data_IF_534140533498
#
_entry.id   IF_534140533498
#
_cell.length_a   1.000
_cell.length_b   1.000
_cell.length_c   1.000
_cell.angle_alpha   90.00
_cell.angle_beta   90.00
_cell.angle_gamma   90.00
#
_symmetry.space_group_name_H-M   'P 1'
#
loop_
_entity.id
_entity.type
_entity.pdbx_description
1 polymer ?
#
# COMPACT_ATOMS: atom_id res chain seq x y z
N UNK A 1 -12.96 16.21 23.52
CA UNK A 1 -12.35 14.36 23.39
C UNK A 1 -11.68 14.16 22.09
N UNK A 2 -10.13 14.17 21.79
CA UNK A 2 -9.78 14.32 20.59
C UNK A 2 -9.55 12.63 20.65
N UNK A 3 -10.01 12.09 19.21
CA UNK A 3 -10.31 10.66 19.20
C UNK A 3 -8.89 10.03 19.17
N UNK A 4 -8.45 8.48 19.17
CA UNK A 4 -7.68 7.88 19.06
C UNK A 4 -7.16 7.96 17.59
N UNK A 5 -5.90 7.92 17.04
CA UNK A 5 -5.64 7.98 15.66
C UNK A 5 -5.37 6.75 15.00
N UNK A 6 -5.84 5.91 14.24
CA UNK A 6 -5.81 4.80 13.60
C UNK A 6 -5.34 4.97 11.90
N UNK A 7 -4.65 4.13 12.16
CA UNK A 7 -3.81 4.12 10.45
C UNK A 7 -4.39 2.88 9.89
N UNK A 8 -4.62 3.34 8.26
CA UNK A 8 -5.01 2.43 7.40
C UNK A 8 -4.13 2.62 6.36
N UNK A 9 -3.59 1.83 5.72
CA UNK A 9 -2.31 1.60 4.60
C UNK A 9 -1.42 2.93 4.69
N UNK A 10 -1.38 3.06 5.84
CA UNK A 10 -0.16 3.70 6.23
C UNK A 10 -0.70 5.25 6.68
N UNK A 11 -1.79 5.59 5.93
CA UNK A 11 -2.60 6.50 6.48
C UNK A 11 -3.37 7.02 7.90
N UNK A 12 -3.49 7.96 8.60
CA UNK A 12 -4.32 8.40 9.72
C UNK A 12 -5.88 8.12 9.36
N UNK A 13 -6.84 7.52 9.72
CA UNK A 13 -8.11 7.50 9.54
C UNK A 13 -8.58 7.64 10.98
N UNK A 14 -9.84 8.00 11.40
CA UNK A 14 -10.77 8.65 12.58
C UNK A 14 -11.11 7.24 13.07
N UNK A 15 -10.81 7.03 14.76
CA UNK A 15 -11.36 5.39 15.46
C UNK A 15 -12.58 5.25 14.85
N UNK A 16 -13.68 6.52 14.94
CA UNK A 16 -14.97 5.64 14.50
C UNK A 16 -15.36 5.47 12.93
N UNK A 17 -14.67 5.51 12.32
CA UNK A 17 -14.94 5.10 10.76
C UNK A 17 -13.81 3.72 10.95
N UNK A 18 -12.98 3.80 11.36
CA UNK A 18 -12.66 2.02 11.10
C UNK A 18 -13.06 1.15 12.12
N UNK A 19 -14.01 1.92 12.73
CA UNK A 19 -14.95 1.01 14.03
C UNK A 19 -15.96 0.33 13.16
N UNK A 20 -16.84 1.30 12.03
CA UNK A 20 -17.68 1.19 11.59
C UNK A 20 -17.62 0.46 10.20
N UNK A 21 -16.48 0.84 9.33
CA UNK A 21 -15.66 -0.23 8.39
C UNK A 21 -15.56 -1.98 8.93
N UNK A 22 -15.36 -2.16 9.72
CA UNK A 22 -15.04 -3.48 10.93
C UNK A 22 -16.88 -3.85 11.08
N UNK A 23 -17.61 -2.95 11.23
CA UNK A 23 -19.10 -3.18 11.51
C UNK A 23 -19.86 -3.83 10.13
N UNK A 24 -19.16 -3.37 9.17
CA UNK A 24 -19.64 -3.33 7.60
C UNK A 24 -19.44 -5.01 7.62
N UNK A 25 -17.90 -5.00 7.77
CA UNK A 25 -17.16 -6.35 7.08
C UNK A 25 -17.99 -7.36 8.08
N UNK A 26 -18.53 -7.52 9.13
CA UNK A 26 -19.37 -8.23 10.17
C UNK A 26 -20.73 -8.43 9.19
N UNK A 27 -21.44 -7.57 9.22
CA UNK A 27 -22.70 -7.83 8.61
C UNK A 27 -22.47 -8.24 6.94
N UNK A 28 -21.46 -8.27 6.17
CA UNK A 28 -21.46 -8.47 5.52
C UNK A 28 -20.97 -10.26 5.20
N UNK A 29 -19.69 -10.28 5.95
CA UNK A 29 -19.80 -11.98 6.16
C UNK A 29 -20.82 -12.83 6.97
N UNK A 30 -21.64 -12.26 7.65
CA UNK A 30 -23.01 -12.95 8.08
C UNK A 30 -23.78 -13.82 7.61
N UNK A 31 -23.31 -14.08 6.09
CA UNK A 31 -24.23 -14.47 4.98
C UNK A 31 -26.03 -14.23 4.97
N UNK A 32 -26.21 -13.62 5.43
CA UNK A 32 -27.81 -13.16 5.83
C UNK A 32 -28.01 -11.43 5.08
N UNK A 33 -26.59 -10.59 4.31
CA UNK A 33 -26.92 -9.74 3.82
C UNK A 33 -27.94 -9.21 3.34
N UNK A 34 -28.98 -8.17 4.02
CA UNK A 34 -30.07 -7.59 2.72
C UNK A 34 -30.01 -6.80 1.37
N UNK A 35 -30.34 -6.61 0.45
CA UNK A 35 -30.27 -5.66 -0.47
C UNK A 35 -30.20 -4.33 0.20
N UNK A 36 -30.86 -4.00 1.19
CA UNK A 36 -31.18 -2.95 1.91
C UNK A 36 -29.84 -2.53 2.60
N UNK A 37 -28.89 -3.54 3.39
CA UNK A 37 -28.31 -3.07 3.92
C UNK A 37 -26.67 -3.08 2.62
N UNK A 38 -27.00 -3.50 1.87
CA UNK A 38 -25.85 -3.59 0.60
C UNK A 38 -25.58 -2.05 0.12
N UNK A 39 -27.06 -1.43 -0.30
CA UNK A 39 -27.34 -0.23 -0.42
C UNK A 39 -26.63 0.64 0.37
N UNK A 40 -27.09 0.24 1.72
CA UNK A 40 -26.77 1.38 3.09
C UNK A 40 -24.68 1.46 3.01
N UNK A 41 -24.25 0.02 2.59
CA UNK A 41 -22.79 0.25 3.05
C UNK A 41 -21.73 0.68 1.50
N UNK A 42 -22.65 0.67 0.67
CA UNK A 42 -22.03 1.25 -0.53
C UNK A 42 -22.41 2.70 -0.39
N UNK A 43 -23.59 3.47 -0.06
CA UNK A 43 -23.90 5.04 0.35
C UNK A 43 -22.40 4.97 1.48
N UNK A 44 -22.35 4.38 2.39
CA UNK A 44 -21.63 4.73 3.31
C UNK A 44 -19.93 4.54 2.63
N UNK A 45 -19.71 3.88 1.90
CA UNK A 45 -18.56 3.81 1.51
C UNK A 45 -17.97 5.10 0.26
N UNK A 46 -19.30 5.61 -0.06
CA UNK A 46 -19.05 7.03 -1.09
C UNK A 46 -19.22 8.35 0.24
N UNK A 47 -19.96 7.94 1.13
CA UNK A 47 -19.75 9.69 1.50
C UNK A 47 -18.80 10.24 1.73
N UNK A 48 -17.34 9.75 2.28
CA UNK A 48 -16.19 10.53 2.66
C UNK A 48 -14.94 9.63 2.24
N UNK A 49 -13.80 10.05 1.49
CA UNK A 49 -12.68 9.26 1.12
C UNK A 49 -12.27 8.39 2.56
N UNK A 50 -11.99 8.68 3.37
CA UNK A 50 -12.05 8.02 5.07
C UNK A 50 -12.62 6.70 4.95
N UNK A 51 -14.00 6.82 4.43
CA UNK A 51 -14.62 5.75 4.71
C UNK A 51 -14.01 4.50 3.27
N UNK A 52 -14.06 4.69 2.18
CA UNK A 52 -13.40 4.01 1.50
C UNK A 52 -12.05 3.55 1.82
N UNK A 53 -11.17 4.23 2.25
CA UNK A 53 -10.06 3.99 2.26
C UNK A 53 -9.71 3.02 4.04
N UNK A 54 -10.71 3.16 4.67
CA UNK A 54 -10.78 2.02 5.67
C UNK A 54 -11.78 0.96 5.12
N UNK A 55 -12.16 0.56 4.08
CA UNK A 55 -12.77 0.12 3.77
C UNK A 55 -12.15 -1.02 2.64
N UNK A 56 -11.11 -0.60 1.99
CA UNK A 56 -9.68 -0.99 1.35
C UNK A 56 -8.86 -1.61 2.00
N UNK A 57 -8.36 -1.29 3.30
CA UNK A 57 -7.76 -1.79 4.34
C UNK A 57 -8.41 -3.36 4.45
N UNK A 58 -9.49 -2.93 5.27
CA UNK A 58 -10.27 -4.27 5.57
C UNK A 58 -10.32 -5.33 4.67
N UNK A 59 -11.01 -4.90 3.07
CA UNK A 59 -10.76 -5.74 2.49
C UNK A 59 -9.59 -6.68 1.45
N UNK A 60 -8.67 -5.46 1.85
CA UNK A 60 -7.14 -6.34 1.36
C UNK A 60 -6.48 -7.17 2.56
N UNK A 61 -7.24 -7.28 3.38
CA UNK A 61 -7.11 -7.94 4.54
C UNK A 61 -8.28 -9.38 4.42
N UNK A 62 -8.89 -9.52 4.30
CA UNK A 62 -9.85 -10.33 3.86
C UNK A 62 -9.96 -10.99 2.60
N UNK A 63 -9.34 -10.53 1.43
CA UNK A 63 -8.86 -11.38 0.25
C UNK A 63 -8.19 -12.62 0.67
N UNK A 64 -7.55 -12.13 1.24
CA UNK A 64 -6.11 -13.39 1.30
C UNK A 64 -7.07 -14.68 1.94
N UNK A 65 -8.60 -13.89 2.81
CA UNK A 65 -9.30 -15.44 3.71
C UNK A 65 -10.15 -15.98 2.64
N UNK A 66 -10.36 -15.51 1.64
CA UNK A 66 -11.10 -16.05 0.06
C UNK A 66 -10.34 -16.79 -0.50
N UNK A 67 -8.87 -16.74 -0.81
CA UNK A 67 -8.34 -17.59 -1.82
C UNK A 67 -7.80 -18.97 -0.52
N UNK A 68 -7.63 -19.04 0.71
CA UNK A 68 -7.65 -19.97 1.40
C UNK A 68 -9.15 -21.00 1.44
N UNK A 69 -10.31 -20.12 1.30
CA UNK A 69 -11.61 -20.73 1.14
C UNK A 69 -12.05 -21.38 -0.72
N UNK A 70 -11.19 -21.01 -1.16
CA UNK A 70 -11.65 -21.26 -2.44
C UNK A 70 -10.74 -22.29 -2.79
N UNK A 71 -9.63 -22.42 -1.84
CA UNK A 71 -8.63 -23.69 -2.17
C UNK A 71 -9.52 -24.82 -1.49
N UNK A 72 -9.88 -24.43 -0.23
CA UNK A 72 -10.44 -25.98 0.67
C UNK A 72 -12.14 -26.36 -0.27
N UNK A 73 -12.78 -25.25 -1.12
CA UNK A 73 -14.10 -25.80 -1.40
C UNK A 73 -13.72 -26.26 -3.07
N UNK A 74 -12.39 -26.22 -3.77
CA UNK A 74 -11.81 -26.71 -5.10
C UNK A 74 -11.49 -27.99 -4.45
N UNK A 75 -11.11 -28.52 -3.68
CA UNK A 75 -11.11 -29.83 -2.95
C UNK A 75 -12.23 -30.30 -2.41
N UNK A 76 -13.84 -29.93 -2.03
CA UNK A 76 -14.67 -30.12 -1.48
C UNK A 76 -15.43 -30.62 -2.93
N UNK A 77 -15.44 -29.84 -4.26
CA UNK A 77 -16.14 -29.83 -5.34
C UNK A 77 -15.51 -31.13 -6.40
N UNK A 78 -14.13 -31.98 -6.19
CA UNK A 78 -14.21 -32.99 -6.59
C UNK A 78 -14.39 -33.65 -6.38
N UNK A 79 -15.20 -34.07 -5.82
CA UNK A 79 -15.73 -35.17 -4.40
C UNK A 79 -17.42 -35.65 -4.69
N UNK A 80 -17.76 -34.89 -5.81
CA UNK A 80 -19.25 -35.24 -6.13
C UNK A 80 -19.97 -35.17 -7.73
N UNK A 81 -19.85 -36.21 -8.54
CA UNK A 81 -20.49 -36.03 -9.78
C UNK A 81 -22.11 -36.27 -10.06
N UNK A 82 -22.78 -35.20 -9.88
CA UNK A 82 -23.94 -35.40 -10.41
C UNK A 82 -24.72 -34.08 -11.38
N UNK A 83 -24.65 -34.66 -12.52
CA UNK A 83 -25.12 -34.00 -13.80
C UNK A 83 -26.62 -32.97 -13.82
N UNK A 84 -26.67 -31.84 -13.70
CA UNK A 84 -28.17 -31.47 -14.09
C UNK A 84 -27.89 -31.05 -15.45
N UNK A 85 -28.89 -31.25 -16.19
CA UNK A 85 -28.65 -31.21 -17.73
C UNK A 85 -29.33 -29.61 -18.33
N UNK A 86 -28.22 -28.77 -18.88
CA UNK A 86 -27.78 -27.31 -18.99
C UNK A 86 -28.03 -26.95 -20.20
N UNK A 87 -29.24 -26.83 -20.62
CA UNK A 87 -29.60 -26.14 -22.27
C UNK A 87 -28.24 -25.66 -23.33
N UNK A 88 -27.94 -26.24 -24.14
CA UNK A 88 -26.89 -25.53 -24.97
C UNK A 88 -27.44 -24.21 -25.66
N UNK A 89 -28.41 -23.43 -25.50
CA UNK A 89 -28.91 -22.39 -25.76
C UNK A 89 -28.81 -21.28 -24.51
N UNK A 90 -28.32 -21.64 -23.71
CA UNK A 90 -28.64 -20.73 -22.04
C UNK A 90 -27.05 -20.77 -21.61
N UNK A 91 -26.75 -21.80 -22.07
CA UNK A 91 -24.76 -21.87 -22.13
C UNK A 91 -24.01 -20.98 -23.05
N UNK A 92 -24.50 -20.46 -24.13
CA UNK A 92 -23.80 -19.36 -25.15
C UNK A 92 -24.44 -17.88 -25.14
N UNK A 93 -25.48 -17.43 -24.32
CA UNK A 93 -26.09 -16.39 -23.74
C UNK A 93 -24.84 -16.26 -22.29
N UNK A 94 -24.88 -17.08 -21.25
CA UNK A 94 -23.66 -16.29 -20.21
C UNK A 94 -22.51 -16.41 -20.65
N UNK A 95 -21.95 -17.23 -21.53
CA UNK A 95 -20.70 -17.02 -22.33
C UNK A 95 -20.68 -15.47 -22.75
N UNK A 96 -21.67 -14.95 -23.56
CA UNK A 96 -21.18 -13.90 -24.28
C UNK A 96 -21.25 -12.57 -23.32
N UNK A 97 -22.40 -12.76 -21.97
CA UNK A 97 -22.37 -11.81 -20.99
C UNK A 97 -21.07 -11.86 -20.13
N UNK A 98 -20.42 -12.56 -20.03
CA UNK A 98 -19.54 -13.34 -19.56
C UNK A 98 -18.12 -12.49 -20.40
N UNK A 99 -18.16 -12.58 -21.32
CA UNK A 99 -16.99 -11.87 -22.23
C UNK A 99 -17.20 -10.23 -22.43
N UNK A 100 -18.56 -9.72 -22.54
CA UNK A 100 -18.73 -8.32 -22.50
C UNK A 100 -18.53 -7.82 -21.02
N UNK A 101 -18.99 -8.29 -19.95
CA UNK A 101 -18.33 -7.74 -18.42
C UNK A 101 -16.87 -8.10 -18.36
N UNK A 102 -16.04 -9.07 -18.86
CA UNK A 102 -14.58 -9.23 -18.48
C UNK A 102 -14.36 -7.76 -19.82
N UNK A 103 -14.19 -8.03 -20.77
CA UNK A 103 -13.87 -7.25 -21.99
C UNK A 103 -13.87 -5.46 -20.91
N UNK A 104 -14.97 -5.24 -21.08
CA UNK A 104 -15.13 -3.61 -20.50
C UNK A 104 -14.92 -3.47 -19.12
N UNK A 105 -14.73 -4.46 -17.76
CA UNK A 105 -13.90 -4.45 -16.83
C UNK A 105 -12.91 -4.51 -16.89
N UNK A 106 -12.49 -5.17 -18.20
CA UNK A 106 -10.44 -5.16 -18.34
C UNK A 106 -10.23 -3.81 -19.17
N UNK A 107 -10.98 -3.16 -20.03
CA UNK A 107 -10.84 -1.51 -20.67
C UNK A 107 -10.71 -0.89 -19.20
N UNK A 108 -11.87 -0.86 -18.26
CA UNK A 108 -11.96 0.02 -17.29
C UNK A 108 -11.49 0.43 -16.06
N UNK A 109 -11.16 -1.31 -15.71
CA UNK A 109 -9.75 -1.62 -14.79
C UNK A 109 -8.28 -0.99 -15.59
N UNK A 110 -8.03 -0.63 -16.90
CA UNK A 110 -6.60 -0.35 -17.00
C UNK A 110 -7.07 1.75 -17.73
N UNK A 111 -8.15 2.46 -17.29
CA UNK A 111 -8.44 3.49 -17.49
C UNK A 111 -7.57 4.48 -16.63
N UNK A 112 -7.54 5.38 -16.96
CA UNK A 112 -7.26 6.65 -16.16
C UNK A 112 -8.02 6.74 -14.53
N UNK A 113 -9.54 6.45 -14.96
CA UNK A 113 -10.25 6.75 -14.14
C UNK A 113 -10.96 5.42 -13.01
N UNK A 114 -9.97 4.49 -13.35
CA UNK A 114 -10.49 3.48 -12.24
C UNK A 114 -8.98 3.50 -10.83
N UNK A 115 -10.28 2.92 -9.90
CA UNK A 115 -10.08 3.15 -8.60
C UNK A 115 -8.20 2.26 -8.18
N UNK A 116 -7.97 2.96 -7.52
CA UNK A 116 -5.70 2.90 -7.42
C UNK A 116 -5.75 1.03 -7.57
N UNK A 117 -7.00 0.51 -6.44
CA UNK A 117 -6.68 -0.89 -6.27
C UNK A 117 -7.25 -1.64 -7.40
N UNK A 118 -7.63 -1.50 -8.13
CA UNK A 118 -7.57 -2.34 -9.36
C UNK A 118 -6.72 -2.10 -10.12
N UNK A 119 -6.21 -0.87 -10.60
CA UNK A 119 -4.85 -0.81 -10.91
C UNK A 119 -3.71 -1.48 -10.33
N UNK A 120 -3.49 -1.27 -9.10
CA UNK A 120 -2.83 -1.95 -8.07
C UNK A 120 -3.04 -3.88 -8.44
N UNK A 121 -3.74 -3.97 -8.46
CA UNK A 121 -4.12 -5.75 -8.84
C UNK A 121 -3.75 -6.00 -10.27
N UNK A 122 -3.77 -5.36 -11.47
CA UNK A 122 -3.30 -5.32 -12.72
C UNK A 122 -2.03 -5.07 -13.16
N UNK A 123 -1.06 -4.61 -12.46
CA UNK A 123 0.33 -4.14 -11.99
C UNK A 123 1.02 -5.11 -12.58
N UNK A 124 2.12 -4.42 -13.40
CA UNK A 124 2.87 -6.09 -14.26
C UNK A 124 3.67 -6.60 -12.84
N UNK A 125 4.06 -5.89 -12.12
CA UNK A 125 4.77 -6.48 -10.74
C UNK A 125 3.93 -5.68 -9.22
N UNK A 126 3.65 -6.44 -8.62
CA UNK A 126 3.24 -6.55 -6.94
C UNK A 126 3.79 -7.14 -6.15
N UNK A 127 3.30 -6.44 -4.51
CA UNK A 127 3.79 -7.02 -3.60
C UNK A 127 2.68 -7.21 -2.21
N UNK A 128 2.32 -8.01 -1.99
CA UNK A 128 1.31 -7.84 -0.47
C UNK A 128 1.94 -6.96 0.37
N UNK A 129 0.63 -6.86 1.01
CA UNK A 129 1.18 -6.35 2.65
C UNK A 129 1.75 -7.07 3.33
N UNK A 130 3.30 -6.85 3.80
CA UNK A 130 4.50 -7.45 4.15
C UNK A 130 5.31 -8.02 3.83
N UNK A 131 4.80 -8.36 2.49
CA UNK A 131 5.86 -9.30 1.21
C UNK A 131 7.07 -7.55 0.70
N UNK A 132 8.38 -8.41 0.66
CA UNK A 132 9.00 -7.68 -0.18
C UNK A 132 9.63 -8.28 -0.94
N UNK A 133 10.14 -7.74 -2.17
CA UNK A 133 10.19 -8.28 -3.52
C UNK A 133 12.00 -7.52 -4.34
N UNK A 134 12.84 -8.21 -4.58
CA UNK A 134 13.40 -7.87 -5.49
C UNK A 134 14.07 -8.31 -6.78
N UNK A 135 14.20 -8.02 -7.79
CA UNK A 135 13.90 -8.13 -8.90
C UNK A 135 14.90 -6.97 -9.73
N UNK A 136 15.66 -8.11 -11.26
CA UNK A 136 16.31 -7.03 -11.98
C UNK A 136 15.37 -6.62 -12.95
N UNK A 137 15.24 -5.79 -13.61
CA UNK A 137 14.51 -5.09 -14.74
C UNK A 137 14.97 -5.02 -16.07
N UNK A 138 14.81 -5.22 -17.29
CA UNK A 138 15.36 -5.56 -18.49
C UNK A 138 15.96 -4.82 -18.94
N UNK A 139 16.74 -3.62 -18.20
CA UNK A 139 17.59 -2.38 -18.65
C UNK A 139 18.91 -3.04 -17.77
N UNK A 140 19.02 -4.17 -16.60
CA UNK A 140 20.08 -4.59 -15.50
C UNK A 140 19.73 -3.99 -14.16
N UNK A 141 18.48 -2.70 -14.44
CA UNK A 141 18.50 -1.76 -13.22
C UNK A 141 17.86 -2.80 -11.94
N UNK A 142 18.15 -2.87 -10.83
CA UNK A 142 18.04 -3.11 -9.37
C UNK A 142 16.56 -2.66 -9.08
N UNK A 143 15.39 -3.42 -8.67
CA UNK A 143 13.84 -3.05 -8.49
C UNK A 143 13.69 -3.60 -6.85
N UNK A 144 13.53 -3.10 -6.01
CA UNK A 144 13.30 -3.37 -4.87
C UNK A 144 12.15 -2.96 -4.54
N UNK A 145 10.80 -3.69 -4.23
CA UNK A 145 9.41 -3.38 -3.90
C UNK A 145 9.15 -3.63 -2.93
N UNK A 146 8.67 -2.47 -1.81
CA UNK A 146 8.31 -2.95 -0.43
C UNK A 146 6.67 -3.25 -0.45
N UNK A 147 6.48 -3.15 1.03
CA UNK A 147 4.97 -3.88 1.50
C UNK A 147 3.63 -3.16 0.81
N UNK A 148 2.67 -3.97 0.17
CA UNK A 148 1.55 -3.58 -0.75
C UNK A 148 2.36 -2.09 -1.67
N UNK A 149 3.50 -3.07 -2.53
CA UNK A 149 3.65 -1.74 -3.37
C UNK A 149 3.39 -2.41 -4.91
N UNK A 150 2.84 -1.63 -5.96
CA UNK A 150 2.33 -1.80 -7.41
C UNK A 150 3.15 -0.97 -8.38
N UNK A 151 3.38 -1.60 -9.39
CA UNK A 151 4.56 -1.05 -10.42
C UNK A 151 4.47 -1.60 -11.44
N UNK A 152 4.03 -0.82 -12.88
CA UNK A 152 4.29 -1.06 -14.47
C UNK A 152 5.37 -1.04 -14.73
N UNK A 153 5.90 -1.78 -15.72
CA UNK A 153 7.15 -1.29 -16.59
C UNK A 153 6.38 -0.89 -17.80
N UNK A 154 6.77 0.45 -18.62
CA UNK A 154 6.58 0.99 -20.04
C UNK A 154 7.83 1.65 -20.37
N UNK A 155 8.69 0.63 -20.73
CA UNK A 155 10.32 1.22 -21.64
C UNK A 155 10.12 1.42 -22.56
N UNK A 156 10.37 2.54 -23.37
CA UNK A 156 10.20 2.22 -25.12
C UNK A 156 11.28 2.79 -25.44
N UNK A 157 11.93 2.88 -27.04
CA UNK A 157 13.03 3.53 -27.77
C UNK A 157 13.48 4.56 -27.23
N UNK A 158 12.36 5.45 -26.31
CA UNK A 158 13.13 6.66 -25.94
C UNK A 158 13.11 7.25 -24.94
N UNK A 159 13.04 6.19 -23.88
CA UNK A 159 12.67 6.57 -21.99
C UNK A 159 12.65 4.82 -21.38
N UNK A 160 12.72 4.57 -20.46
CA UNK A 160 12.83 3.66 -18.83
C UNK A 160 11.63 4.16 -18.15
N UNK A 161 10.87 3.73 -18.40
CA UNK A 161 9.44 4.52 -17.43
C UNK A 161 9.13 3.76 -16.82
N UNK A 162 8.79 3.59 -15.13
CA UNK A 162 8.34 2.77 -14.47
C UNK A 162 7.47 3.93 -13.77
N UNK A 163 5.73 2.48 -13.91
CA UNK A 163 5.02 3.97 -13.17
C UNK A 163 4.71 3.32 -11.62
N UNK A 164 4.94 3.74 -10.49
CA UNK A 164 4.40 3.23 -9.70
C UNK A 164 3.38 4.08 -9.30
N UNK A 165 1.82 2.83 -8.82
CA UNK A 165 0.48 2.99 -8.93
C UNK A 165 0.01 3.21 -7.21
N UNK A 166 1.46 2.41 -6.32
CA UNK A 166 1.28 2.29 -5.23
C UNK A 166 2.26 2.04 -4.20
N UNK A 167 2.74 2.60 -2.88
CA UNK A 167 3.46 1.92 -2.38
C UNK A 167 4.65 2.26 -2.23
N UNK A 168 6.07 1.58 -2.10
CA UNK A 168 7.40 2.22 -2.06
C UNK A 168 8.14 1.30 -2.93
N UNK A 169 9.17 1.86 -3.63
CA UNK A 169 10.26 1.36 -4.29
C UNK A 169 11.86 1.75 -4.20
N UNK A 170 12.65 1.02 -4.24
CA UNK A 170 13.78 1.24 -4.44
C UNK A 170 14.39 0.78 -5.15
N UNK A 171 15.10 1.46 -6.20
CA UNK A 171 15.83 1.97 -7.50
C UNK A 171 17.48 2.04 -7.66
N UNK A 172 18.23 0.77 -7.56
CA UNK A 172 19.66 0.95 -8.41
C UNK A 172 19.44 1.02 -10.02
N UNK A 173 19.63 2.00 -10.52
CA UNK A 173 19.38 1.81 -11.98
C UNK A 173 20.97 1.89 -12.63
N UNK A 174 20.75 1.18 -13.55
CA UNK A 174 21.79 0.79 -14.44
C UNK A 174 21.99 1.79 -15.28
N UNK A 175 23.53 1.52 -15.87
CA UNK A 175 24.01 2.69 -16.29
C UNK A 175 23.61 2.35 -18.31
N UNK A 176 22.96 3.18 -18.72
CA UNK A 176 22.24 3.06 -20.00
C UNK A 176 23.78 3.91 -20.96
N UNK A 177 23.61 2.61 -21.60
CA UNK A 177 25.11 2.59 -22.43
C UNK A 177 24.54 2.69 -23.96
N UNK A 178 22.97 2.56 -24.17
CA UNK A 178 22.56 2.49 -25.74
C UNK A 178 22.63 4.47 -26.40
N UNK A 179 22.68 3.83 -27.22
CA UNK A 179 22.59 5.43 -28.45
C UNK A 179 21.48 4.96 -29.15
N UNK A 180 20.37 6.18 -28.77
CA UNK A 180 20.35 7.56 -27.87
C UNK A 180 19.67 6.92 -26.31
N UNK A 181 20.73 7.85 -25.47
CA UNK A 181 20.43 7.92 -24.73
C UNK A 181 18.93 7.80 -24.00
N UNK A 182 18.50 7.07 -22.81
CA UNK A 182 17.04 7.14 -22.49
C UNK A 182 17.05 7.14 -21.36
N UNK A 183 16.07 8.39 -20.78
CA UNK A 183 16.19 8.79 -19.17
C UNK A 183 15.34 7.22 -18.51
N UNK A 184 16.00 7.18 -17.14
CA UNK A 184 14.63 6.70 -16.39
C UNK A 184 13.82 7.55 -15.57
N UNK A 185 12.74 7.35 -15.77
CA UNK A 185 11.76 8.00 -14.95
C UNK A 185 10.79 6.76 -14.19
N UNK A 186 10.83 7.26 -12.76
CA UNK A 186 9.38 6.64 -12.17
C UNK A 186 8.04 7.96 -12.02
N UNK A 187 7.80 7.60 -13.07
CA UNK A 187 6.00 8.29 -12.57
C UNK A 187 5.19 7.70 -11.53
N UNK A 188 4.59 8.55 -10.64
CA UNK A 188 3.34 8.40 -9.87
C UNK A 188 2.67 9.60 -10.26
N UNK A 189 1.01 9.11 -9.33
CA UNK A 189 0.25 10.26 -9.37
C UNK A 189 0.13 11.96 -9.42
N UNK A 190 1.41 12.09 -8.63
CA UNK A 190 2.10 13.64 -8.58
C UNK A 190 2.95 13.79 -8.98
N UNK A 191 3.51 13.22 -10.47
CA UNK A 191 4.50 13.50 -11.27
C UNK A 191 5.48 12.96 -11.49
N UNK A 192 6.44 13.18 -11.74
CA UNK A 192 7.95 12.47 -12.05
C UNK A 192 8.81 12.57 -11.50
N UNK A 193 9.35 11.80 -11.70
CA UNK A 193 11.13 11.54 -10.86
C UNK A 193 11.95 11.06 -11.72
N UNK A 194 13.13 12.14 -12.09
CA UNK A 194 13.94 11.50 -13.43
C UNK A 194 15.62 11.59 -12.67
N UNK A 195 15.48 9.91 -12.24
CA UNK A 195 17.36 9.69 -11.96
C UNK A 195 18.30 9.68 -13.42
N UNK A 196 19.66 10.33 -12.52
CA UNK A 196 20.98 11.07 -13.07
C UNK A 196 21.81 9.77 -12.78
N UNK A 197 21.70 8.49 -12.54
CA UNK A 197 22.57 7.44 -12.66
C UNK A 197 22.80 7.29 -10.90
N UNK A 198 21.48 6.59 -10.38
CA UNK A 198 20.77 6.99 -9.05
C UNK A 198 20.62 5.54 -8.71
N UNK A 199 21.14 5.39 -6.96
CA UNK A 199 20.54 4.86 -6.10
C UNK A 199 19.29 5.53 -5.17
N UNK A 200 17.82 5.15 -4.80
CA UNK A 200 17.06 6.19 -4.56
C UNK A 200 15.85 5.23 -4.26
N UNK A 201 14.78 5.61 -3.37
CA UNK A 201 13.62 5.56 -2.81
C UNK A 201 12.57 6.44 -3.77
N UNK A 202 11.64 5.55 -3.91
CA UNK A 202 10.13 6.64 -4.51
C UNK A 202 8.83 5.80 -3.50
N UNK A 203 8.35 6.88 -3.10
CA UNK A 203 6.87 6.42 -2.05
C UNK A 203 5.98 7.31 -2.13
N UNK A 204 5.03 6.61 -3.49
CA UNK A 204 3.39 7.42 -3.48
C UNK A 204 2.59 7.03 -2.20
N UNK A 205 2.43 8.58 -1.68
CA UNK A 205 1.53 8.71 -0.26
C UNK A 205 0.21 9.13 -0.35
N UNK A 206 -0.61 9.09 -0.22
CA UNK A 206 -2.08 10.16 -0.33
C UNK A 206 -1.52 11.91 -0.66
N UNK A 207 -1.96 11.87 -1.57
CA UNK A 207 -1.62 13.74 -2.37
C UNK A 207 -0.17 13.96 -2.33
N UNK A 208 0.68 12.81 -2.44
CA UNK A 208 2.12 13.77 -2.43
C UNK A 208 2.47 12.32 -2.92
N UNK A 209 4.00 12.69 -3.19
CA UNK A 209 5.30 11.36 -3.80
C UNK A 209 6.66 11.89 -2.80
N UNK A 210 6.99 11.08 -2.45
CA UNK A 210 8.30 11.44 -1.44
C UNK A 210 9.35 10.43 -2.12
N UNK A 211 10.60 11.36 -1.93
CA UNK A 211 11.34 10.45 -2.80
C UNK A 211 13.31 11.04 -1.86
N UNK A 212 13.71 10.07 -1.96
CA UNK A 212 15.23 9.84 -0.91
C UNK A 212 16.19 9.23 -1.73
N UNK A 213 17.12 10.04 -1.88
CA UNK A 213 18.48 9.68 -2.41
C UNK A 213 19.13 9.15 -1.55
N UNK A 214 20.02 7.93 -1.97
CA UNK A 214 21.28 7.37 -1.49
C UNK A 214 22.19 7.64 -1.93
N UNK A 215 22.59 7.55 -3.66
CA UNK A 215 23.81 7.50 -4.44
C UNK A 215 22.87 8.71 -5.51
N UNK A 216 24.02 9.70 -5.57
CA UNK A 216 23.74 10.64 -7.23
C UNK A 216 22.73 10.92 -7.26
N UNK A 217 21.93 11.52 -8.29
CA UNK A 217 20.98 12.98 -7.88
C UNK A 217 19.62 12.21 -8.81
N UNK A 218 18.39 12.85 -7.96
CA UNK A 218 17.21 13.00 -8.67
C UNK A 218 16.83 14.28 -9.01
N UNK A 219 15.64 14.17 -10.42
CA UNK A 219 15.20 15.47 -10.23
C UNK A 219 13.80 15.31 -10.31
N UNK A 220 12.50 16.27 -9.45
CA UNK A 220 11.34 15.73 -9.26
C UNK A 220 10.72 16.70 -9.95
N UNK A 221 9.82 16.53 -11.13
CA UNK A 221 8.57 17.30 -11.75
C UNK A 221 7.37 16.90 -11.76
N UNK A 222 6.81 18.34 -11.24
CA UNK A 222 5.45 17.92 -10.69
C UNK A 222 4.48 18.11 -11.85
N UNK A 223 3.27 17.26 -11.76
CA UNK A 223 2.57 17.13 -12.73
C UNK A 223 2.16 18.15 -13.38
N UNK A 224 1.30 19.15 -12.60
CA UNK A 224 0.97 20.50 -13.09
C UNK A 224 1.67 21.47 -13.10
N UNK A 225 2.69 21.41 -12.54
CA UNK A 225 3.63 22.90 -11.97
C UNK A 225 4.79 22.74 -12.77
N UNK A 226 5.03 24.18 -12.93
CA UNK A 226 6.47 24.69 -13.21
C UNK A 226 7.42 23.99 -12.85
N UNK A 227 7.39 24.16 -11.79
CA UNK A 227 8.53 23.84 -10.30
C UNK A 227 9.27 22.62 -10.72
N UNK A 228 11.12 22.40 -10.47
CA UNK A 228 11.66 21.52 -9.84
C UNK A 228 12.53 21.26 -8.82
N UNK A 229 13.19 20.17 -8.60
CA UNK A 229 13.70 20.20 -7.73
C UNK A 229 14.71 18.96 -7.67
N UNK A 230 16.28 19.46 -7.77
CA UNK A 230 16.94 18.41 -7.77
C UNK A 230 17.58 18.03 -6.56
N UNK A 231 17.34 16.73 -6.00
CA UNK A 231 17.44 16.16 -4.88
C UNK A 231 19.13 15.53 -4.82
N UNK A 232 20.08 15.65 -4.18
CA UNK A 232 21.33 14.68 -4.23
C UNK A 232 21.14 13.97 -2.84
N UNK A 233 22.62 13.11 -3.43
CA UNK A 233 22.89 11.95 -2.56
C UNK A 233 22.71 12.43 -0.84
N UNK A 234 21.86 11.95 0.04
CA UNK A 234 21.63 11.85 1.89
C UNK A 234 20.51 13.01 1.76
N UNK A 235 20.05 13.76 0.48
CA UNK A 235 18.50 14.46 0.37
C UNK A 235 17.77 13.42 0.26
N UNK A 236 16.44 14.17 0.64
CA UNK A 236 14.71 13.33 0.92
C UNK A 236 14.35 14.69 0.16
N UNK A 237 13.08 14.61 -0.27
CA UNK A 237 12.19 16.01 -0.85
C UNK A 237 10.98 14.98 -1.37
N UNK A 238 9.70 15.45 -1.84
CA UNK A 238 8.70 15.30 -2.26
C UNK A 238 8.02 16.14 -3.22
N UNK A 239 6.90 16.09 -4.28
CA UNK A 239 6.30 16.29 -4.37
C UNK A 239 4.87 16.35 -4.69
N UNK A 240 3.71 17.20 -4.43
CA UNK A 240 2.32 17.66 -5.25
C UNK A 240 2.15 17.61 -6.56
N UNK A 241 0.87 17.10 -7.00
CA UNK A 241 0.67 17.53 -8.24
C UNK A 241 0.52 19.04 -9.05
N UNK A 242 1.18 19.63 -8.04
CA UNK A 242 1.46 21.24 -8.23
C UNK A 242 2.54 21.82 -8.19
N UNK A 243 3.51 21.22 -6.83
CA UNK A 243 4.11 21.78 -6.31
C UNK A 243 5.47 20.86 -5.75
N UNK A 244 6.86 20.99 -6.09
CA UNK A 244 7.60 20.50 -5.16
C UNK A 244 7.51 20.82 -3.42
N UNK A 245 8.10 19.79 -2.39
CA UNK A 245 8.34 20.07 -1.47
C UNK A 245 9.49 20.25 -1.34
N UNK A 246 9.92 20.82 0.04
CA UNK A 246 11.23 21.33 0.41
C UNK A 246 12.20 20.22 0.31
N UNK A 247 13.36 20.26 0.12
CA UNK A 247 14.47 19.49 0.39
C UNK A 247 15.02 19.39 2.22
N UNK A 248 15.14 18.20 2.67
CA UNK A 248 15.55 17.96 3.80
C UNK A 248 16.79 16.65 3.93
N UNK A 249 17.47 16.78 4.97
CA UNK A 249 18.67 15.84 5.15
C UNK A 249 17.73 14.28 5.11
N UNK A 250 17.93 13.21 5.12
CA UNK A 250 17.77 12.14 4.97
C UNK A 250 18.51 10.76 6.03
N UNK A 251 18.14 10.02 7.02
CA UNK A 251 18.70 9.08 7.70
C UNK A 251 19.36 8.08 6.44
N UNK A 252 20.62 7.39 6.41
CA UNK A 252 20.36 5.80 5.71
C UNK A 252 19.03 4.92 6.44
N UNK A 253 19.05 5.18 7.58
CA UNK A 253 17.75 4.18 8.27
C UNK A 253 16.56 4.25 7.66
N UNK A 254 16.29 5.12 6.55
CA UNK A 254 15.10 5.15 5.96
C UNK A 254 14.92 3.54 4.83
N UNK A 255 15.98 3.16 4.21
CA UNK A 255 16.21 2.14 3.56
C UNK A 255 16.20 0.66 4.42
N UNK A 256 16.55 0.93 5.53
CA UNK A 256 17.00 -0.34 6.44
C UNK A 256 15.59 -1.87 5.98
N UNK A 257 14.33 -1.13 5.66
CA UNK A 257 13.36 -1.66 5.23
C UNK A 257 13.48 -3.11 4.08
N UNK A 258 14.66 -2.75 3.09
CA UNK A 258 15.17 -3.71 2.54
C UNK A 258 15.49 -4.63 3.15
N UNK A 259 16.61 -4.59 3.43
CA UNK A 259 16.81 -5.90 4.76
C UNK A 259 16.33 -6.35 5.30
N UNK A 260 14.23 -5.97 5.93
CA UNK A 260 13.86 -6.47 6.70
C UNK A 260 13.57 -5.55 8.05
N UNK A 261 14.61 -4.90 7.88
CA UNK A 261 14.35 -3.96 9.22
C UNK A 261 13.81 -2.67 9.22
N UNK A 262 13.11 -1.97 10.52
CA UNK A 262 13.06 -0.73 10.84
C UNK A 262 13.72 -0.21 11.63
N UNK A 263 14.54 0.76 11.54
CA UNK A 263 15.44 1.47 12.18
C UNK A 263 14.73 2.51 12.61
N UNK A 264 14.73 2.82 14.38
CA UNK A 264 14.09 3.93 15.12
C UNK A 264 15.29 4.69 15.91
N UNK A 265 15.08 5.84 15.99
CA UNK A 265 16.22 6.51 16.17
C UNK A 265 15.68 8.03 16.72
N UNK A 266 15.05 8.03 18.49
CA UNK A 266 14.09 8.20 19.26
C UNK A 266 12.76 8.81 18.33
N UNK A 267 12.44 8.20 17.86
CA UNK A 267 11.40 8.31 16.66
C UNK A 267 10.08 7.81 17.54
N UNK A 268 9.31 9.25 17.40
CA UNK A 268 7.87 9.32 18.05
C UNK A 268 7.18 8.16 17.78
N UNK A 269 6.36 7.74 19.13
CA UNK A 269 6.03 6.36 19.08
C UNK A 269 4.91 6.16 17.85
N UNK A 270 3.79 7.24 17.64
CA UNK A 270 2.68 7.28 16.70
C UNK A 270 3.50 7.76 15.14
N UNK A 271 4.94 8.04 15.18
CA UNK A 271 5.51 7.76 13.59
C UNK A 271 6.07 6.27 13.43
N UNK A 272 6.61 5.96 14.54
CA UNK A 272 7.07 3.89 14.71
C UNK A 272 5.84 3.24 14.34
N UNK A 273 4.43 3.45 14.78
CA UNK A 273 3.64 2.60 14.23
C UNK A 273 2.85 2.66 13.22
N UNK A 274 2.88 4.18 12.71
CA UNK A 274 2.18 4.65 11.47
C UNK A 274 3.40 3.97 10.43
N UNK A 275 4.77 3.80 10.29
CA UNK A 275 5.32 2.48 9.50
C UNK A 275 5.49 0.67 9.64
N UNK A 276 5.14 0.66 10.81
CA UNK A 276 4.75 -0.59 11.04
C UNK A 276 3.22 -1.08 10.21
N UNK A 277 2.21 -0.15 10.84
CA UNK A 277 1.39 -0.46 9.90
C UNK A 277 1.04 -0.57 8.49
N UNK A 278 2.41 -0.66 7.45
CA UNK A 278 2.32 -0.67 6.43
C UNK A 278 2.99 -1.80 5.73
N UNK A 279 3.06 -2.25 6.89
CA UNK A 279 3.92 -3.82 6.70
C UNK A 279 2.78 -4.80 7.49
N UNK A 280 1.81 -4.75 7.85
CA UNK A 280 0.80 -5.55 8.92
C UNK A 280 -0.20 -4.98 8.61
N UNK A 281 -1.08 -6.64 7.97
CA UNK A 281 -2.80 -6.42 7.88
C UNK A 281 -3.28 -5.88 9.41
N UNK A 282 -4.71 -5.34 8.95
CA UNK A 282 -5.65 -4.65 10.02
C UNK A 282 -5.03 -3.26 10.59
N UNK A 283 -5.81 -2.87 11.84
CA UNK A 283 -5.71 -1.64 12.23
C UNK A 283 -4.61 -1.50 13.59
N UNK A 284 -3.94 -0.22 13.24
CA UNK A 284 -2.66 -0.35 14.54
C UNK A 284 -3.17 1.29 15.27
N UNK A 285 -3.84 1.43 16.08
CA UNK A 285 -3.76 2.50 16.84
C UNK A 285 -3.00 2.82 17.64
N UNK A 286 -2.67 4.77 17.90
CA UNK A 286 -2.27 5.02 19.09
C UNK A 286 -2.97 5.75 19.92
N UNK A 287 -2.77 5.27 21.07
CA UNK A 287 -3.87 7.16 21.97
C UNK A 287 -2.78 8.23 22.13
N UNK A 288 -3.32 9.29 21.58
CA UNK A 288 -3.02 10.50 21.79
C UNK A 288 -1.94 11.26 22.85
N UNK A 289 -2.53 10.35 24.15
CA UNK A 289 -1.46 10.73 25.28
C UNK A 289 0.14 9.86 25.68
N UNK A 290 0.39 8.59 24.37
CA UNK A 290 1.72 8.20 24.43
C UNK A 290 2.27 8.14 22.97
N UNK A 291 1.55 8.85 21.98
CA UNK A 291 1.85 9.41 20.78
C UNK A 291 3.30 9.82 20.67
N UNK A 292 3.97 10.81 21.89
CA UNK A 292 4.71 11.59 21.56
C UNK A 292 6.54 10.95 22.55
N UNK A 293 5.95 9.43 23.11
CA UNK A 293 7.41 8.97 23.32
C UNK A 293 7.90 8.30 22.49
N UNK A 294 9.27 8.24 22.98
CA UNK A 294 10.63 7.96 21.76
C UNK A 294 10.92 6.41 21.91
N UNK A 295 11.09 6.41 20.94
CA UNK A 295 11.87 4.24 20.89
C UNK A 295 12.71 4.75 20.11
N UNK A 296 13.22 3.93 19.92
CA UNK A 296 14.86 3.72 19.67
C UNK A 296 15.36 2.00 19.22
N UNK A 297 15.77 1.59 18.23
CA UNK A 297 16.01 0.40 18.47
C UNK A 297 16.06 -0.35 16.65
N UNK A 298 16.18 -1.20 16.90
CA UNK A 298 16.32 -2.26 15.14
C UNK A 298 14.73 -3.38 15.85
N UNK A 299 14.07 -3.55 14.44
CA UNK A 299 12.99 -3.88 14.72
C UNK A 299 12.41 -4.71 13.38
N UNK A 300 12.78 -6.26 13.48
CA UNK A 300 12.40 -6.86 12.60
C UNK A 300 10.63 -6.78 11.62
N UNK A 301 10.82 -6.58 10.64
CA UNK A 301 9.65 -6.17 9.87
C UNK A 301 9.41 -8.17 10.07
N UNK A 302 9.70 -9.13 10.05
CA UNK A 302 9.07 -9.99 9.60
C UNK A 302 7.78 -10.94 10.55
N UNK A 303 8.12 -10.05 11.93
CA UNK A 303 6.98 -10.42 12.85
C UNK A 303 6.99 -9.32 13.78
N UNK A 304 5.94 -8.63 12.98
CA UNK A 304 5.21 -7.33 13.58
C UNK A 304 4.23 -7.47 15.20
N UNK A 305 3.83 -8.89 15.40
CA UNK A 305 3.12 -9.17 16.58
C UNK A 305 4.45 -9.15 17.58
N UNK A 306 5.27 -9.78 17.71
CA UNK A 306 6.50 -9.92 18.80
C UNK A 306 6.84 -8.33 18.62
N UNK A 307 7.11 -7.48 18.07
CA UNK A 307 7.97 -6.04 17.68
C UNK A 307 6.75 -5.29 18.58
N UNK A 308 5.01 -5.47 18.38
CA UNK A 308 4.03 -4.60 19.26
C UNK A 308 4.06 -5.70 20.62
N UNK A 309 4.25 -5.92 20.70
CA UNK A 309 4.36 -7.31 21.95
C UNK A 309 5.28 -6.76 23.14
N UNK A 310 6.54 -6.35 22.38
CA UNK A 310 7.85 -6.29 23.29
C UNK A 310 7.45 -4.41 23.63
N UNK A 311 6.60 -3.41 23.16
CA UNK A 311 6.40 -2.16 23.18
C UNK A 311 6.80 -1.54 25.01
N UNK A 312 5.64 -3.06 25.82
CA UNK A 312 5.21 -2.79 27.39
C UNK A 312 7.03 -2.48 28.13
N UNK A 313 7.51 -3.74 27.44
CA UNK A 313 9.14 -3.73 28.10
C UNK A 313 9.95 -2.48 28.25
N UNK A 314 10.04 -1.57 27.13
CA UNK A 314 10.48 -0.49 27.27
C UNK A 314 9.82 0.94 27.03
N UNK A 315 8.72 0.79 27.46
CA UNK A 315 7.65 2.10 27.26
C UNK A 315 6.96 1.99 28.35
N UNK A 316 6.16 3.26 28.92
CA UNK A 316 4.82 3.08 29.85
C UNK A 316 3.57 2.79 28.94
N UNK A 317 3.68 1.82 28.06
CA UNK A 317 2.35 1.70 27.46
C UNK A 317 2.14 0.15 27.70
N UNK A 318 0.26 -0.17 27.32
CA UNK A 318 -0.13 -1.38 27.31
C UNK A 318 -0.38 -1.79 25.60
N UNK A 319 -0.46 -2.50 25.42
CA UNK A 319 -0.62 -3.26 24.05
C UNK A 319 -1.74 -3.91 24.11
N UNK A 320 -2.97 -3.50 23.75
CA UNK A 320 -4.21 -4.15 23.95
C UNK A 320 -4.69 -4.60 21.86
N UNK A 321 -4.90 -5.98 21.92
CA UNK A 321 -5.44 -6.37 20.79
C UNK A 321 -6.99 -6.33 21.08
N UNK A 322 -7.50 -5.88 20.19
CA UNK A 322 -8.87 -5.89 20.13
C UNK A 322 -9.43 -7.15 19.39
N UNK A 323 -9.03 -7.02 18.08
CA UNK A 323 -8.96 -8.18 17.29
C UNK A 323 -8.15 -8.82 16.74
N UNK A 324 -7.74 -9.86 16.05
CA UNK A 324 -6.26 -10.38 15.26
C UNK A 324 -5.94 -8.84 14.48
N UNK A 325 -6.89 -8.68 13.71
CA UNK A 325 -6.85 -7.77 13.27
C UNK A 325 -6.43 -5.62 13.01
N UNK A 326 -6.88 -5.86 14.98
CA UNK A 326 -6.73 -4.18 15.30
C UNK A 326 -6.30 -4.39 16.61
N UNK A 327 -5.19 -3.93 16.87
CA UNK A 327 -4.26 -3.65 17.81
C UNK A 327 -4.21 -1.96 18.28
N UNK A 328 -4.17 -2.12 19.44
CA UNK A 328 -4.44 -0.12 19.95
C UNK A 328 -3.33 -0.68 21.13
N UNK A 329 -2.73 1.00 21.22
CA UNK A 329 -1.57 0.67 22.14
C UNK A 329 -1.93 2.27 22.74
N UNK A 330 -1.81 2.16 23.64
CA UNK A 330 -2.10 3.08 25.00
C UNK A 330 -1.63 3.38 26.44
N UNK A 331 -1.81 3.85 27.11
CA UNK A 331 -0.98 4.77 28.70
C UNK A 331 -1.23 3.13 29.49
N UNK A 332 -0.43 3.03 29.96
CA UNK A 332 -0.07 1.94 30.95
C UNK A 332 -1.10 2.51 31.67
N UNK A 333 -2.31 1.93 32.30
CA UNK A 333 -2.78 2.39 33.80
C UNK A 333 -1.93 1.71 34.28
N UNK A 334 -1.84 3.29 35.52
CA UNK A 334 -1.01 2.58 37.07
C UNK A 334 -2.39 1.60 37.60
N UNK A 335 -2.31 0.45 38.25
CA UNK A 335 -2.84 -0.43 39.31
C UNK A 335 -2.12 0.59 40.33
#
# INVERSE_FOLDING_TARGET
>A
MRGATVYAQGQPIDLAIAMQAAEWLATLMSGATTPAEKTAWQQWRQAHPDHERAWQHIESVSGGLRELDAQASRKALLQRPTALPVSRRSSLRLLAWASTIGLTGWFGARSEYAPDFTRAALADLSTGVGERRELPLPDGTRLHLNSGSAVNIRYTGTQRLLQLVQGEVFIATARETGVPYRPFLVETAHGRAQALGTRYSVRQADGSTEVAVEEGAVRLLPRQGDGNLLLRAGQGGGMTAQQVLPAHAVSPDIWAWRQGLLLADAMPLRDFLHELSRHRHGLLGCDDAVAGLRISGVFPLADLDAVLLSLPDSLPVDVRLRTRYWVQVEARQQR
#
